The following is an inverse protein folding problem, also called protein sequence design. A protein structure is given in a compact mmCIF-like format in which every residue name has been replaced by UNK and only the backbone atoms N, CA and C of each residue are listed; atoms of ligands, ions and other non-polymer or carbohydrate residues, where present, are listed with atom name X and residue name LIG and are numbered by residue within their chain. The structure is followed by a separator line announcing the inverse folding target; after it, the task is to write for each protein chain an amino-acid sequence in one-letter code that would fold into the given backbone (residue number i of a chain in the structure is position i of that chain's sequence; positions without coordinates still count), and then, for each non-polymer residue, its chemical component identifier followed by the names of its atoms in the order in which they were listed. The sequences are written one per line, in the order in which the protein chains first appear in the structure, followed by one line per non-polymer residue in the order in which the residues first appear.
data_IF_546906750630
#
_entry.id   IF_546906750630
#
_cell.length_a   1.000
_cell.length_b   1.000
_cell.length_c   1.000
_cell.angle_alpha   90.00
_cell.angle_beta   90.00
_cell.angle_gamma   90.00
#
_symmetry.space_group_name_H-M   'P 1'
#
loop_
_entity.id
_entity.type
_entity.pdbx_description
1 polymer ?
#
# COMPACT_ATOMS: atom_id res chain seq x y z
N UNK A 1 -45.46 34.29 -37.31
CA UNK A 1 -44.62 34.41 -38.17
C UNK A 1 -43.29 34.63 -36.89
N UNK A 2 -42.39 33.58 -37.70
CA UNK A 2 -40.82 33.61 -36.94
C UNK A 2 -40.30 34.48 -36.61
N UNK A 3 -39.35 34.75 -36.27
CA UNK A 3 -37.43 35.28 -36.01
C UNK A 3 -37.14 35.26 -34.86
N UNK A 4 -35.82 34.78 -34.89
CA UNK A 4 -34.84 35.14 -33.55
C UNK A 4 -34.75 34.43 -32.40
N UNK A 5 -33.98 33.70 -31.76
CA UNK A 5 -32.49 32.98 -32.70
C UNK A 5 -31.99 32.44 -31.76
N UNK A 6 -31.06 31.45 -32.83
CA UNK A 6 -30.38 30.34 -32.79
C UNK A 6 -29.33 30.78 -31.79
N UNK A 7 -29.35 30.69 -30.48
CA UNK A 7 -28.35 31.35 -29.23
C UNK A 7 -28.49 30.36 -28.16
N UNK A 8 -29.12 29.26 -27.68
CA UNK A 8 -29.70 29.44 -26.75
C UNK A 8 -29.71 27.44 -26.43
N UNK A 9 -29.49 27.38 -27.84
CA UNK A 9 -29.30 25.38 -27.57
C UNK A 9 -28.19 24.81 -26.95
N UNK A 10 -26.39 25.95 -27.22
CA UNK A 10 -25.07 25.49 -27.03
C UNK A 10 -24.67 25.50 -25.62
N UNK A 11 -25.71 26.19 -24.52
CA UNK A 11 -25.12 26.67 -23.44
C UNK A 11 -26.14 25.68 -22.50
N UNK A 12 -26.85 24.88 -22.83
CA UNK A 12 -27.21 23.97 -21.94
C UNK A 12 -27.07 22.30 -21.83
N UNK A 13 -25.92 22.44 -22.50
CA UNK A 13 -25.27 20.98 -22.55
C UNK A 13 -24.14 20.66 -21.98
N UNK A 14 -23.81 22.02 -21.56
CA UNK A 14 -22.93 22.25 -20.58
C UNK A 14 -22.64 22.09 -19.16
N UNK A 15 -24.27 22.84 -18.55
CA UNK A 15 -24.22 22.75 -17.09
C UNK A 15 -24.81 21.14 -16.86
N UNK A 16 -24.82 19.92 -17.62
CA UNK A 16 -25.13 18.82 -16.51
C UNK A 16 -24.12 17.90 -17.06
N UNK A 17 -22.74 18.30 -16.95
CA UNK A 17 -21.63 17.93 -16.62
C UNK A 17 -20.63 18.44 -15.22
N UNK A 18 -20.75 19.03 -14.56
CA UNK A 18 -21.19 19.26 -13.44
C UNK A 18 -21.61 18.83 -11.94
N UNK A 19 -20.75 17.73 -11.18
CA UNK A 19 -21.27 16.60 -10.63
C UNK A 19 -21.70 15.07 -10.82
N UNK A 20 -21.04 15.03 -11.45
CA UNK A 20 -20.29 13.24 -11.46
C UNK A 20 -19.43 13.75 -10.17
N UNK A 21 -19.53 13.51 -8.91
CA UNK A 21 -18.56 13.61 -8.05
C UNK A 21 -17.03 12.31 -8.34
N UNK A 22 -16.21 13.39 -9.52
CA UNK A 22 -15.21 12.49 -8.99
C UNK A 22 -14.17 12.77 -8.00
N UNK A 23 -14.15 11.50 -7.32
CA UNK A 23 -13.44 11.07 -6.53
C UNK A 23 -12.35 11.53 -6.78
N UNK A 24 -11.49 12.51 -6.67
CA UNK A 24 -9.85 12.54 -6.66
C UNK A 24 -9.30 11.92 -6.28
N UNK A 25 -9.14 10.87 -7.43
CA UNK A 25 -7.69 9.73 -6.90
C UNK A 25 -6.42 10.52 -6.46
N UNK A 26 -5.75 9.72 -6.07
CA UNK A 26 -4.47 10.29 -5.64
C UNK A 26 -3.80 9.77 -7.27
N UNK A 27 -4.28 8.58 -7.84
CA UNK A 27 -3.75 7.98 -9.06
C UNK A 27 -4.06 9.21 -10.04
N UNK A 28 -4.70 9.80 -10.41
CA UNK A 28 -4.95 10.75 -11.51
C UNK A 28 -4.11 12.53 -11.11
N UNK A 29 -3.46 12.22 -9.84
CA UNK A 29 -2.35 13.51 -9.73
C UNK A 29 -1.47 13.14 -10.27
N UNK A 30 -0.53 12.06 -10.50
CA UNK A 30 0.72 11.82 -10.14
C UNK A 30 0.56 11.57 -11.68
N UNK A 31 2.26 11.88 -11.96
CA UNK A 31 2.63 11.97 -13.60
C UNK A 31 2.54 10.46 -13.75
N UNK A 32 2.95 10.29 -15.32
CA UNK A 32 2.33 9.05 -16.38
C UNK A 32 3.55 8.32 -16.00
N UNK A 33 4.87 8.35 -15.63
CA UNK A 33 5.69 7.71 -15.21
C UNK A 33 5.56 6.85 -13.97
N UNK A 34 5.15 7.71 -13.16
CA UNK A 34 4.79 7.33 -11.96
C UNK A 34 3.75 6.57 -11.50
N UNK A 35 2.58 6.81 -12.56
CA UNK A 35 1.36 5.94 -12.51
C UNK A 35 1.89 4.25 -13.25
N UNK A 36 2.47 4.79 -14.12
CA UNK A 36 3.35 3.20 -15.20
C UNK A 36 3.85 2.73 -14.17
N UNK A 37 4.73 3.30 -13.77
CA UNK A 37 5.29 2.02 -12.04
C UNK A 37 5.04 1.94 -11.17
N UNK A 38 4.05 2.23 -10.67
CA UNK A 38 3.19 2.09 -9.76
C UNK A 38 1.89 0.47 -10.30
N UNK A 39 1.61 1.04 -11.38
CA UNK A 39 0.39 -0.11 -12.16
C UNK A 39 1.49 -1.51 -12.08
N UNK A 40 2.92 -1.44 -13.00
CA UNK A 40 3.73 -2.69 -13.45
C UNK A 40 4.12 -3.01 -11.65
N UNK A 41 3.46 -2.23 -10.30
CA UNK A 41 3.88 -3.06 -9.46
C UNK A 41 2.89 -3.45 -9.14
N UNK A 42 1.90 -3.11 -8.99
CA UNK A 42 0.74 -3.78 -8.32
C UNK A 42 0.14 -4.77 -9.12
N UNK A 43 0.11 -5.31 -10.77
CA UNK A 43 0.02 -5.81 -11.18
C UNK A 43 0.79 -7.41 -11.09
N UNK A 44 2.28 -6.84 -10.74
CA UNK A 44 2.79 -7.92 -10.50
C UNK A 44 3.05 -8.59 -9.11
N UNK A 45 1.91 -7.49 -8.17
CA UNK A 45 1.30 -7.74 -6.92
C UNK A 45 0.57 -8.71 -7.18
N UNK A 46 -0.64 -8.55 -7.65
CA UNK A 46 -2.08 -9.25 -7.81
C UNK A 46 -1.41 -10.72 -7.98
N UNK A 47 -0.63 -10.51 -9.80
CA UNK A 47 0.01 -11.82 -9.78
C UNK A 47 0.48 -13.28 -8.58
N UNK A 48 1.67 -12.46 -8.01
CA UNK A 48 2.14 -13.35 -6.68
C UNK A 48 0.92 -13.64 -5.82
N UNK A 49 0.06 -12.90 -5.58
CA UNK A 49 -1.01 -12.76 -4.27
C UNK A 49 -1.81 -14.06 -5.25
N UNK A 50 -2.10 -13.90 -6.30
CA UNK A 50 -2.98 -15.19 -6.99
C UNK A 50 -2.26 -16.80 -6.41
N UNK A 51 -0.68 -16.69 -6.59
CA UNK A 51 0.16 -17.76 -6.00
C UNK A 51 0.14 -17.49 -4.52
N UNK A 52 0.49 -17.20 -3.85
CA UNK A 52 0.62 -17.02 -2.55
C UNK A 52 -0.29 -16.01 -1.45
N UNK A 53 -1.46 -15.81 -1.95
CA UNK A 53 -2.05 -14.97 -1.07
C UNK A 53 -2.79 -15.86 -0.02
N UNK A 54 -3.33 -17.29 -0.04
CA UNK A 54 -3.97 -17.53 1.03
C UNK A 54 -3.01 -18.31 2.05
N UNK A 55 -1.63 -18.92 1.80
CA UNK A 55 -0.89 -19.00 2.76
C UNK A 55 -0.05 -17.15 3.50
N UNK A 56 0.38 -16.52 2.53
CA UNK A 56 0.12 -14.81 2.74
C UNK A 56 -0.59 -14.87 3.98
N UNK A 57 -1.88 -14.79 3.85
CA UNK A 57 -3.13 -14.20 5.01
C UNK A 57 -2.78 -14.78 5.77
N UNK A 58 -2.74 -16.29 5.89
CA UNK A 58 -2.80 -17.24 7.06
C UNK A 58 -1.58 -16.96 8.01
N UNK A 59 -0.21 -16.59 7.30
CA UNK A 59 0.94 -16.48 7.98
C UNK A 59 0.82 -15.08 8.63
N UNK A 60 -0.04 -14.11 7.99
CA UNK A 60 0.22 -13.09 8.67
C UNK A 60 -0.85 -12.73 9.92
N UNK A 61 -1.68 -13.48 9.89
CA UNK A 61 -2.98 -13.23 10.55
C UNK A 61 -2.16 -14.20 12.30
N UNK A 62 -1.56 -15.10 11.96
CA UNK A 62 -0.43 -15.77 13.06
C UNK A 62 0.44 -14.65 13.47
N UNK A 63 1.04 -13.56 12.15
CA UNK A 63 1.52 -12.91 12.92
C UNK A 63 1.58 -11.88 14.09
N UNK A 64 0.35 -11.14 13.46
CA UNK A 64 -0.90 -10.34 13.92
C UNK A 64 -1.15 -11.30 15.54
N UNK A 65 -1.71 -11.98 15.80
CA UNK A 65 -2.05 -12.81 16.89
C UNK A 65 -1.39 -13.37 17.66
N UNK A 66 0.04 -13.64 17.09
CA UNK A 66 1.28 -13.84 17.85
C UNK A 66 2.08 -12.36 18.48
N UNK A 67 2.15 -11.71 17.70
CA UNK A 67 2.36 -10.42 18.28
C UNK A 67 1.71 -9.64 19.10
N UNK A 68 0.15 -10.02 19.22
CA UNK A 68 -0.54 -9.25 20.32
C UNK A 68 -0.68 -9.93 21.54
N UNK A 69 -0.26 -11.27 21.66
CA UNK A 69 -0.25 -12.20 22.45
C UNK A 69 0.74 -12.06 23.02
N UNK A 70 2.30 -11.39 22.86
CA UNK A 70 3.46 -11.00 23.83
C UNK A 70 3.09 -10.53 25.03
N UNK A 71 2.82 -9.93 25.04
CA UNK A 71 2.66 -8.59 26.41
C UNK A 71 2.13 -10.13 27.56
N UNK A 72 1.18 -10.94 27.53
CA UNK A 72 0.49 -11.84 28.11
C UNK A 72 1.27 -12.74 28.56
N UNK A 73 2.64 -13.20 27.10
CA UNK A 73 3.10 -14.22 27.49
C UNK A 73 4.68 -13.80 28.60
N UNK A 74 5.13 -12.59 28.25
CA UNK A 74 5.95 -12.48 28.40
C UNK A 74 6.54 -10.99 29.01
N UNK A 75 7.56 -10.57 30.00
CA UNK A 75 7.71 -9.28 30.43
C UNK A 75 8.42 -8.63 29.34
N UNK A 76 7.73 -8.04 28.89
CA UNK A 76 8.43 -7.06 27.17
C UNK A 76 9.37 -5.95 27.64
N UNK A 77 9.68 -5.62 28.39
CA UNK A 77 10.71 -4.58 29.26
C UNK A 77 12.00 -5.34 29.40
N UNK A 78 11.81 -6.70 30.31
CA UNK A 78 12.77 -7.51 30.81
C UNK A 78 12.61 -8.82 30.14
N UNK A 79 13.11 -9.03 28.74
CA UNK A 79 13.43 -10.66 28.32
C UNK A 79 14.64 -10.61 28.14
N UNK A 80 14.98 -11.93 28.50
CA UNK A 80 16.41 -12.89 29.00
C UNK A 80 16.48 -13.32 27.31
N UNK A 81 17.51 -12.91 26.80
CA UNK A 81 18.45 -13.44 25.48
C UNK A 81 17.83 -14.94 25.32
N UNK A 82 17.23 -15.81 26.20
CA UNK A 82 16.87 -16.60 25.38
C UNK A 82 15.51 -16.93 24.47
N UNK A 83 14.70 -15.61 25.98
CA UNK A 83 12.94 -15.19 24.90
C UNK A 83 13.07 -14.64 23.69
N UNK A 84 13.85 -13.73 23.91
CA UNK A 84 14.43 -12.81 22.95
C UNK A 84 14.58 -13.59 21.84
N UNK A 85 15.26 -14.37 21.72
CA UNK A 85 16.05 -15.19 20.60
C UNK A 85 14.71 -16.45 19.83
N UNK A 86 13.91 -16.84 20.76
CA UNK A 86 12.47 -17.67 20.72
C UNK A 86 11.56 -16.97 20.13
N UNK A 87 11.43 -15.73 20.47
CA UNK A 87 10.31 -14.48 19.92
C UNK A 87 10.75 -14.17 18.42
N UNK A 88 12.18 -14.06 17.91
CA UNK A 88 12.82 -13.86 16.86
C UNK A 88 12.63 -14.98 15.84
N UNK A 89 12.34 -15.75 16.49
CA UNK A 89 12.46 -17.07 15.36
C UNK A 89 11.05 -17.27 14.84
N UNK A 90 10.27 -17.37 15.92
CA UNK A 90 8.63 -17.32 15.45
C UNK A 90 8.69 -16.14 14.54
N UNK A 91 8.78 -14.75 14.88
CA UNK A 91 8.83 -13.49 13.91
C UNK A 91 9.38 -13.81 12.71
N UNK A 92 9.99 -14.33 12.75
CA UNK A 92 10.98 -15.07 11.10
C UNK A 92 9.93 -15.55 10.11
N UNK A 93 9.58 -17.01 11.13
CA UNK A 93 8.48 -18.13 10.49
C UNK A 93 7.40 -17.28 9.82
N UNK A 94 6.74 -16.61 10.57
CA UNK A 94 5.46 -15.90 9.95
C UNK A 94 5.74 -14.63 8.80
N UNK A 95 7.28 -14.24 9.00
CA UNK A 95 7.75 -12.65 8.09
C UNK A 95 8.13 -13.62 6.59
N UNK A 96 8.28 -14.68 6.85
CA UNK A 96 8.77 -15.57 5.33
C UNK A 96 8.59 -15.72 4.51
N UNK A 97 6.98 -15.81 4.25
CA UNK A 97 6.18 -15.51 3.45
C UNK A 97 6.23 -13.90 2.82
N UNK A 98 6.49 -13.22 3.52
CA UNK A 98 6.25 -11.51 3.16
C UNK A 98 7.30 -11.46 1.94
N UNK A 99 8.77 -12.61 2.71
CA UNK A 99 9.91 -12.20 1.32
C UNK A 99 9.57 -13.17 0.55
N UNK A 100 9.03 -14.02 0.62
CA UNK A 100 8.51 -15.06 -0.77
C UNK A 100 7.53 -14.17 -1.89
N UNK A 101 6.48 -13.47 -1.38
CA UNK A 101 6.11 -12.26 -1.97
C UNK A 101 6.62 -11.18 -2.56
N UNK A 102 7.05 -10.52 -1.81
CA UNK A 102 8.43 -9.56 -2.33
C UNK A 102 9.32 -9.97 -3.58
N UNK A 103 9.41 -11.10 -3.41
CA UNK A 103 10.98 -11.87 -4.49
C UNK A 103 9.72 -12.05 -5.54
N UNK A 104 8.66 -12.68 -6.03
CA UNK A 104 7.92 -13.18 -6.58
C UNK A 104 7.44 -11.70 -7.37
N UNK A 105 6.94 -10.49 -6.70
CA UNK A 105 6.86 -9.53 -7.43
C UNK A 105 8.05 -8.62 -7.70
N UNK A 106 9.23 -8.38 -7.39
CA UNK A 106 10.35 -7.95 -7.98
C UNK A 106 10.72 -8.56 -9.23
N UNK A 107 10.47 -10.32 -9.53
CA UNK A 107 10.85 -11.01 -10.38
C UNK A 107 10.08 -10.61 -11.72
N UNK A 108 8.76 -10.08 -11.36
CA UNK A 108 7.41 -9.83 -12.04
C UNK A 108 7.86 -8.34 -12.49
N UNK A 109 8.24 -7.44 -11.71
CA UNK A 109 8.20 -6.01 -12.00
C UNK A 109 8.99 -6.14 -13.34
N UNK A 110 8.67 -5.62 -14.29
CA UNK A 110 9.10 -5.37 -15.72
C UNK A 110 9.93 -3.84 -15.88
N UNK A 111 9.39 -3.12 -15.03
CA UNK A 111 10.13 -1.27 -15.57
C UNK A 111 11.35 -1.51 -14.29
N UNK A 112 12.75 -1.43 -14.84
CA UNK A 112 13.44 -1.29 -14.18
C UNK A 112 13.93 -0.07 -14.73
N UNK A 113 13.53 0.89 -13.72
CA UNK A 113 14.18 2.58 -13.62
C UNK A 113 15.66 3.06 -12.97
N UNK A 114 15.96 4.00 -13.85
CA UNK A 114 17.04 4.50 -13.84
C UNK A 114 17.03 5.23 -12.40
N UNK A 115 18.44 5.92 -11.59
CA UNK A 115 18.02 6.47 -10.69
C UNK A 115 17.50 7.56 -10.45
N UNK A 116 17.73 8.04 -11.77
CA UNK A 116 16.94 9.72 -12.21
C UNK A 116 15.59 9.57 -11.74
N UNK A 117 14.78 8.52 -12.65
CA UNK A 117 13.52 8.64 -12.89
C UNK A 117 12.72 7.82 -11.54
N UNK A 118 13.86 7.38 -10.77
CA UNK A 118 13.20 6.80 -9.26
C UNK A 118 13.02 8.29 -8.13
N UNK A 119 14.26 8.80 -8.51
CA UNK A 119 14.13 10.44 -7.83
C UNK A 119 13.04 11.07 -8.23
N UNK A 120 12.31 11.01 -9.54
CA UNK A 120 11.33 11.94 -10.11
C UNK A 120 10.21 10.97 -9.33
N UNK A 121 10.05 9.79 -9.12
CA UNK A 121 8.80 9.38 -8.77
C UNK A 121 9.24 9.31 -7.37
N UNK A 122 9.73 9.05 -6.35
CA UNK A 122 9.90 9.40 -5.09
C UNK A 122 9.03 10.92 -5.10
N UNK A 123 9.92 11.86 -5.79
CA UNK A 123 9.37 13.41 -5.89
C UNK A 123 7.92 13.44 -5.72
N UNK A 124 7.50 12.84 -6.96
CA UNK A 124 6.02 13.17 -7.56
C UNK A 124 5.26 12.51 -6.09
N UNK A 125 5.37 11.10 -5.67
CA UNK A 125 4.50 10.80 -4.71
C UNK A 125 4.32 11.87 -3.30
N UNK A 126 6.05 12.50 -3.37
CA UNK A 126 5.82 13.37 -1.92
C UNK A 126 5.31 14.47 -1.66
N UNK A 127 5.07 14.88 -3.21
CA UNK A 127 4.20 15.99 -3.18
C UNK A 127 2.96 16.02 -3.30
N UNK A 128 2.26 15.20 -4.15
CA UNK A 128 1.12 14.44 -4.27
C UNK A 128 0.78 14.35 -3.18
N UNK A 129 1.55 13.67 -2.53
CA UNK A 129 0.76 12.70 -1.03
C UNK A 129 0.45 13.86 0.17
N UNK A 130 1.62 14.85 -0.07
CA UNK A 130 1.64 15.88 0.79
C UNK A 130 2.78 15.26 1.83
N UNK A 131 3.35 14.72 1.62
CA UNK A 131 4.56 14.09 3.13
C UNK A 131 5.89 15.21 3.05
N UNK A 132 5.57 15.45 4.17
CA UNK A 132 6.41 16.58 4.91
C UNK A 132 6.81 15.41 6.39
N UNK A 133 8.32 16.66 6.68
CA UNK A 133 8.49 15.78 7.85
C UNK A 133 7.80 16.43 9.45
N UNK A 134 6.96 16.68 8.95
CA UNK A 134 5.94 16.94 10.09
C UNK A 134 4.89 15.26 10.80
N UNK A 135 4.72 14.78 9.53
CA UNK A 135 4.19 13.38 9.75
C UNK A 135 4.84 12.18 10.89
N UNK A 136 4.18 11.59 11.47
CA UNK A 136 4.43 10.38 12.06
C UNK A 136 5.04 9.46 11.07
N UNK A 137 6.00 8.44 11.54
CA UNK A 137 6.02 7.53 10.56
C UNK A 137 5.71 6.72 10.37
N UNK A 138 3.93 6.49 11.05
CA UNK A 138 2.90 5.70 10.48
C UNK A 138 2.40 6.58 9.58
N UNK A 139 1.78 8.00 9.78
CA UNK A 139 1.11 8.62 8.91
C UNK A 139 1.55 8.57 7.58
N UNK A 140 3.07 8.71 7.47
CA UNK A 140 3.92 8.30 5.94
C UNK A 140 3.83 6.87 5.97
N UNK A 141 3.94 6.00 6.08
CA UNK A 141 3.33 4.86 5.68
C UNK A 141 2.11 5.04 5.06
N UNK A 142 1.38 5.17 5.76
CA UNK A 142 -0.38 4.94 5.20
C UNK A 142 -0.44 5.88 4.36
N UNK A 143 0.34 7.07 4.11
CA UNK A 143 0.05 8.11 2.41
C UNK A 143 0.70 7.21 1.81
N UNK A 144 1.87 6.64 2.21
CA UNK A 144 3.02 6.05 1.22
C UNK A 144 2.16 4.91 0.22
N UNK A 145 1.46 4.04 0.92
CA UNK A 145 0.09 2.84 0.47
C UNK A 145 -0.68 3.35 -0.03
N UNK A 146 -1.17 4.37 -0.15
CA UNK A 146 -2.78 4.99 -0.65
C UNK A 146 -2.90 4.69 -2.28
N UNK A 147 -1.78 5.27 -2.57
CA UNK A 147 -1.71 4.96 -4.61
C UNK A 147 -1.87 3.29 -4.60
N UNK A 148 -1.28 2.55 -3.95
CA UNK A 148 -1.35 1.38 -4.06
C UNK A 148 -2.36 0.74 -3.57
N UNK A 149 -3.27 0.84 -2.20
CA UNK A 149 -4.99 0.77 -2.49
C UNK A 149 -5.69 1.08 -3.19
N UNK A 150 -5.49 2.35 -4.26
CA UNK A 150 -6.41 2.41 -5.25
C UNK A 150 -6.15 1.46 -6.14
N UNK A 151 -5.24 1.25 -6.26
CA UNK A 151 -4.87 0.30 -7.88
C UNK A 151 -5.27 -0.83 -7.88
N UNK A 152 -5.16 -1.58 -6.38
CA UNK A 152 -5.67 -2.38 -6.05
C UNK A 152 -7.22 -3.23 -6.04
N UNK A 153 -8.01 -1.83 -5.36
CA UNK A 153 -9.34 -1.61 -5.67
C UNK A 153 -9.69 -1.68 -7.26
N UNK A 154 -9.27 -1.47 -8.37
CA UNK A 154 -9.36 -1.63 -9.71
C UNK A 154 -8.53 -2.52 -10.24
N UNK A 155 -7.20 -3.35 -9.83
CA UNK A 155 -7.07 -4.92 -10.71
C UNK A 155 -7.35 -5.95 -9.78
N UNK A 156 -7.08 -5.86 -8.55
CA UNK A 156 -7.25 -7.52 -8.13
C UNK A 156 -8.40 -6.89 -6.46
N UNK A 157 -9.03 -6.37 -6.32
CA UNK A 157 -10.03 -6.49 -5.08
C UNK A 157 -9.77 -7.15 -4.11
N UNK A 158 -9.80 -8.81 -4.38
CA UNK A 158 -9.90 -9.70 -3.82
C UNK A 158 -8.40 -9.97 -3.46
N UNK A 159 -8.04 -8.88 -3.51
CA UNK A 159 -6.70 -9.32 -2.61
C UNK A 159 -6.16 -7.99 -1.66
N UNK A 160 -7.33 -6.98 -1.32
CA UNK A 160 -7.46 -6.13 -0.72
C UNK A 160 -6.69 -6.52 0.79
N UNK A 161 -7.46 -7.60 1.40
CA UNK A 161 -7.53 -7.80 2.74
C UNK A 161 -5.81 -8.56 3.07
N UNK A 162 -5.51 -8.78 1.87
CA UNK A 162 -4.17 -9.43 1.96
C UNK A 162 -3.12 -8.10 2.50
N UNK A 163 -3.22 -7.23 1.38
CA UNK A 163 -2.04 -6.01 1.51
C UNK A 163 -2.48 -4.94 3.11
N UNK A 164 -4.05 -5.08 3.03
CA UNK A 164 -4.43 -4.50 4.71
C UNK A 164 -3.84 -5.31 6.10
N UNK A 165 -3.90 -6.66 5.81
CA UNK A 165 -3.45 -7.47 6.88
C UNK A 165 -1.12 -7.31 6.94
N UNK A 166 -0.66 -6.47 5.79
CA UNK A 166 0.66 -6.84 6.00
C UNK A 166 0.80 -5.31 6.91
N UNK A 167 0.01 -4.61 6.48
CA UNK A 167 0.16 -3.22 7.07
C UNK A 167 -0.28 -3.61 8.46
N UNK A 168 -1.18 -4.05 8.88
CA UNK A 168 -2.00 -4.08 10.15
C UNK A 168 -0.41 -5.04 11.17
N UNK A 169 0.18 -5.92 10.83
CA UNK A 169 1.29 -6.65 10.87
C UNK A 169 2.74 -5.45 11.49
N UNK A 170 2.50 -5.14 10.18
CA UNK A 170 3.79 -3.82 10.16
C UNK A 170 3.46 -3.00 11.69
N UNK A 171 2.73 -2.66 11.69
CA UNK A 171 1.92 -1.54 12.59
C UNK A 171 2.29 -2.44 14.15
N UNK A 172 1.89 -3.59 14.48
CA UNK A 172 2.11 -4.34 15.26
C UNK A 172 3.21 -4.60 15.33
N UNK A 173 4.16 -4.97 14.58
CA UNK A 173 5.40 -5.16 14.61
C UNK A 173 6.58 -3.76 15.22
N UNK A 174 6.16 -2.68 15.17
CA UNK A 174 6.35 -1.10 15.51
C UNK A 174 6.59 -0.61 16.85
N UNK A 175 5.88 -1.48 17.58
CA UNK A 175 5.18 -1.45 19.14
C UNK A 175 5.90 -2.61 19.95
N UNK A 176 7.15 -3.47 19.01
CA UNK A 176 7.66 -4.31 19.74
C UNK A 176 9.02 -3.67 20.36
N UNK A 177 9.91 -3.80 21.41
CA UNK A 177 11.21 -3.33 21.90
C UNK A 177 12.05 -3.35 20.67
N UNK A 178 12.80 -2.77 21.04
CA UNK A 178 14.05 -2.43 19.61
C UNK A 178 14.49 -3.30 19.42
N UNK A 179 15.03 -4.32 20.14
CA UNK A 179 15.79 -5.35 19.70
C UNK A 179 14.61 -6.58 18.94
N UNK A 180 14.00 -6.03 19.09
CA UNK A 180 12.59 -7.00 17.90
C UNK A 180 11.81 -6.75 17.14
N UNK A 181 12.12 -5.31 17.11
CA UNK A 181 11.93 -4.65 15.52
C UNK A 181 12.93 -5.00 14.19
#
# INVERSE_FOLDING_TARGET
MQNFNCSTFFLLFFTFFIFSGCKNSVIDQLRPETVSFLTDQEQARCTCLDIYGTEFLTKTNKGISYINSLSEQYDMDNLSVSELYAIKIKLVGFMSIVKTVSKCVGERTTNQIDQFTGMLIQEDLRVVLEIDSTLSPQEELERMNQPSLELLDEFCPKHKEAVLKLQELINAAQILPLGLQ
#
